data_IF_275505175350
#
_entry.id   IF_275505175350
#
_cell.length_a   1.000
_cell.length_b   1.000
_cell.length_c   1.000
_cell.angle_alpha   90.00
_cell.angle_beta   90.00
_cell.angle_gamma   90.00
#
_symmetry.space_group_name_H-M   'P 1'
#
loop_
_entity.id
_entity.type
_entity.pdbx_description
1 polymer ?
#
# COMPACT_ATOMS: atom_id res chain seq x y z
N UNK A 1 9.16 -30.48 8.98
CA UNK A 1 8.71 -29.88 8.81
C UNK A 1 8.01 -28.85 8.35
N UNK A 2 8.81 -27.96 8.42
CA UNK A 2 8.29 -26.93 7.49
C UNK A 2 8.92 -26.44 6.20
N UNK A 3 9.35 -27.47 5.49
CA UNK A 3 10.50 -27.59 4.29
C UNK A 3 9.48 -26.96 2.87
N UNK A 4 8.50 -26.82 2.95
CA UNK A 4 7.44 -26.21 1.80
C UNK A 4 7.74 -25.27 1.91
N UNK A 5 7.27 -24.18 3.16
CA UNK A 5 7.39 -22.93 3.54
C UNK A 5 8.83 -22.31 3.01
N UNK A 6 9.32 -23.19 3.60
CA UNK A 6 11.08 -22.66 3.57
C UNK A 6 11.81 -22.86 2.09
N UNK A 7 10.87 -23.43 1.44
CA UNK A 7 11.41 -23.61 -0.54
C UNK A 7 11.25 -22.65 -1.10
N UNK A 8 12.03 -21.80 -1.93
CA UNK A 8 11.84 -20.92 -3.13
C UNK A 8 10.58 -21.39 -3.89
N UNK A 9 10.03 -20.27 -4.30
CA UNK A 9 9.06 -20.41 -5.47
C UNK A 9 8.85 -19.49 -6.43
N UNK A 10 9.07 -19.60 -7.80
CA UNK A 10 9.02 -18.70 -8.82
C UNK A 10 7.51 -18.09 -8.61
N UNK A 11 7.18 -17.14 -8.90
CA UNK A 11 6.01 -16.09 -8.99
C UNK A 11 5.74 -15.38 -10.07
N UNK A 12 5.36 -15.53 -11.41
CA UNK A 12 5.54 -14.54 -12.26
C UNK A 12 6.46 -14.37 -12.72
N UNK A 13 7.48 -15.05 -12.84
CA UNK A 13 8.75 -14.33 -12.70
C UNK A 13 10.35 -13.85 -11.81
N UNK A 14 9.23 -13.65 -10.68
CA UNK A 14 9.64 -13.28 -9.62
C UNK A 14 10.39 -14.08 -8.59
N UNK A 15 11.90 -14.42 -8.27
CA UNK A 15 11.92 -15.59 -7.73
C UNK A 15 12.12 -15.11 -6.03
N UNK A 16 11.45 -15.98 -5.37
CA UNK A 16 11.65 -15.51 -4.04
C UNK A 16 12.05 -16.47 -2.98
N UNK A 17 13.16 -16.29 -2.48
CA UNK A 17 13.76 -17.51 -1.26
C UNK A 17 13.24 -18.30 -0.35
N UNK A 18 11.32 -18.34 -0.13
CA UNK A 18 10.95 -18.87 0.54
C UNK A 18 9.13 -18.71 0.09
N UNK A 19 8.42 -18.86 0.70
CA UNK A 19 6.73 -18.72 0.08
C UNK A 19 5.99 -17.91 1.79
N UNK A 20 7.15 -17.03 2.80
CA UNK A 20 6.61 -16.20 3.70
C UNK A 20 6.40 -14.54 3.16
N UNK A 21 5.68 -13.86 3.06
CA UNK A 21 5.69 -12.82 2.42
C UNK A 21 4.81 -11.71 3.71
N UNK A 22 5.23 -10.83 3.97
CA UNK A 22 4.98 -9.78 5.14
C UNK A 22 3.61 -9.09 4.15
N UNK A 23 2.57 -9.32 4.94
CA UNK A 23 1.08 -8.62 4.47
C UNK A 23 1.18 -7.21 4.74
N UNK A 24 0.64 -6.08 3.99
CA UNK A 24 0.32 -4.69 4.17
C UNK A 24 -0.13 -4.14 5.57
N UNK A 25 0.26 -3.87 6.28
CA UNK A 25 -0.05 -3.39 7.49
C UNK A 25 0.34 -1.84 8.12
N UNK A 26 -0.76 -0.72 8.32
CA UNK A 26 -0.64 0.51 8.68
C UNK A 26 -0.28 0.54 10.32
N UNK A 27 0.99 0.77 11.24
CA UNK A 27 1.30 0.71 12.35
C UNK A 27 1.28 1.84 12.94
N UNK A 28 1.26 2.86 12.68
CA UNK A 28 0.56 4.40 13.39
C UNK A 28 2.07 4.73 14.15
N UNK A 29 3.10 4.06 13.42
CA UNK A 29 4.70 4.69 14.23
C UNK A 29 5.27 5.58 13.50
N UNK A 30 5.40 6.72 14.79
CA UNK A 30 6.81 7.60 13.82
C UNK A 30 7.60 6.89 12.82
N UNK A 31 8.25 7.57 11.85
CA UNK A 31 9.26 7.05 10.90
C UNK A 31 10.58 6.28 11.53
N UNK A 32 11.14 7.07 12.24
CA UNK A 32 12.16 6.09 12.83
C UNK A 32 11.93 4.67 13.05
N UNK A 33 10.48 4.38 13.84
CA UNK A 33 10.21 3.35 14.54
C UNK A 33 9.55 2.39 13.28
N UNK A 34 8.89 3.03 12.48
CA UNK A 34 8.33 2.53 11.23
C UNK A 34 9.46 1.89 10.77
N UNK A 35 10.63 2.41 10.44
CA UNK A 35 11.94 1.61 9.66
C UNK A 35 12.54 0.44 10.19
N UNK A 36 12.90 0.89 11.42
CA UNK A 36 13.15 0.01 12.52
C UNK A 36 12.27 -1.76 12.65
N UNK A 37 11.01 -1.40 12.73
CA UNK A 37 9.78 -2.17 12.21
C UNK A 37 9.90 -3.33 11.34
N UNK A 38 10.36 -2.25 10.68
CA UNK A 38 10.39 -2.89 8.51
C UNK A 38 11.75 -3.98 8.75
N UNK A 39 12.75 -3.32 8.77
CA UNK A 39 13.55 -4.24 9.26
C UNK A 39 14.25 -5.38 9.68
N UNK A 40 13.55 -5.47 11.61
CA UNK A 40 12.86 -6.37 12.02
C UNK A 40 12.37 -7.76 11.14
N UNK A 41 11.50 -6.77 10.84
CA UNK A 41 10.47 -8.20 9.77
C UNK A 41 11.19 -8.87 8.36
N UNK A 42 12.31 -7.83 8.27
CA UNK A 42 13.13 -8.14 6.87
C UNK A 42 14.11 -9.39 7.43
N UNK A 43 14.90 -9.04 8.52
CA UNK A 43 15.74 -9.45 9.14
C UNK A 43 14.89 -10.56 9.55
N UNK A 44 13.86 -11.33 10.28
CA UNK A 44 13.25 -12.15 10.39
C UNK A 44 12.87 -13.31 9.29
N UNK A 45 13.63 -13.12 7.95
CA UNK A 45 13.57 -13.53 7.22
C UNK A 45 12.49 -13.97 6.03
N UNK A 46 11.59 -13.33 6.01
CA UNK A 46 10.56 -13.43 4.64
C UNK A 46 11.26 -13.12 3.52
N UNK A 47 10.53 -14.17 2.33
CA UNK A 47 10.99 -13.49 1.16
C UNK A 47 10.63 -12.37 0.21
N UNK A 48 9.48 -11.62 1.19
CA UNK A 48 8.95 -10.26 0.44
C UNK A 48 8.34 -9.45 1.24
N UNK A 49 8.51 -8.09 1.71
CA UNK A 49 7.63 -7.16 2.17
C UNK A 49 6.84 -6.49 1.53
N UNK A 50 5.39 -6.27 1.59
CA UNK A 50 4.42 -5.11 1.05
C UNK A 50 4.19 -4.16 1.93
N UNK A 51 4.64 -2.92 1.52
CA UNK A 51 4.72 -1.73 2.02
C UNK A 51 2.71 -1.21 1.68
N UNK A 52 2.27 -1.09 2.70
CA UNK A 52 0.64 -0.34 2.05
C UNK A 52 0.74 0.83 2.19
N UNK A 53 -0.33 1.74 1.68
CA UNK A 53 -1.03 2.69 1.75
C UNK A 53 0.29 3.53 0.28
N UNK A 54 0.50 3.14 -0.64
CA UNK A 54 1.49 4.13 -1.26
C UNK A 54 0.46 4.86 -2.27
N UNK A 55 0.58 6.05 -2.24
CA UNK A 55 -0.20 6.69 -3.16
C UNK A 55 0.05 7.27 -4.64
N UNK A 56 -0.66 6.57 -5.33
CA UNK A 56 -0.71 6.57 -7.00
C UNK A 56 -0.26 8.18 -7.28
N UNK A 57 -0.35 8.88 -6.90
CA UNK A 57 -0.22 10.62 -7.56
C UNK A 57 0.10 11.16 -5.61
N UNK A 58 0.49 12.38 -6.04
CA UNK A 58 0.54 13.56 -5.14
C UNK A 58 -0.24 13.61 -3.86
N UNK A 59 0.15 13.44 -2.85
CA UNK A 59 -0.97 13.34 -1.65
C UNK A 59 -0.63 14.45 -0.75
N UNK A 60 -1.27 15.14 -0.17
CA UNK A 60 -1.45 16.31 1.01
C UNK A 60 -1.24 15.85 2.06
N UNK A 61 -1.55 14.11 2.60
CA UNK A 61 -1.88 13.92 3.54
C UNK A 61 -0.59 12.73 3.71
N UNK A 62 -0.30 12.11 3.06
CA UNK A 62 0.69 10.81 3.13
C UNK A 62 2.08 11.08 1.82
N UNK A 63 2.96 10.14 2.62
CA UNK A 63 4.05 9.83 1.91
C UNK A 63 4.14 9.60 0.54
N UNK A 64 4.04 10.29 -0.67
CA UNK A 64 3.44 10.06 -2.07
C UNK A 64 5.30 9.86 -2.95
N UNK A 65 5.64 8.93 -3.66
CA UNK A 65 6.76 8.99 -4.70
C UNK A 65 6.85 10.11 -5.78
N UNK A 66 5.74 10.91 -5.52
CA UNK A 66 5.72 12.37 -6.30
C UNK A 66 5.90 13.31 -5.59
N UNK A 67 6.32 13.61 -4.59
CA UNK A 67 7.40 14.48 -4.15
C UNK A 67 8.61 14.34 -2.96
N UNK A 68 9.05 14.76 -3.08
CA UNK A 68 11.05 14.44 -2.58
C UNK A 68 10.94 13.63 -1.46
N UNK A 69 10.25 14.30 -0.39
CA UNK A 69 10.28 13.67 1.03
C UNK A 69 9.70 12.05 1.22
N UNK A 70 8.45 11.68 0.57
CA UNK A 70 8.19 10.29 0.23
C UNK A 70 9.05 10.12 -0.54
N UNK A 71 9.80 10.44 -2.26
CA UNK A 71 10.33 9.43 -2.74
C UNK A 71 11.37 8.72 -1.90
N UNK A 72 12.15 9.58 -0.98
CA UNK A 72 13.49 9.35 0.10
C UNK A 72 13.34 8.29 1.00
N UNK A 73 11.99 8.52 1.54
CA UNK A 73 11.08 7.55 2.58
C UNK A 73 11.59 6.33 1.95
N UNK A 74 10.45 6.09 0.30
CA UNK A 74 10.53 4.63 -0.12
C UNK A 74 11.63 4.19 -0.49
N UNK A 75 13.05 5.25 -0.75
CA UNK A 75 13.94 4.91 -0.87
C UNK A 75 14.80 4.16 -0.04
N UNK A 76 14.99 5.10 1.09
CA UNK A 76 15.04 4.03 2.51
C UNK A 76 14.87 2.89 2.43
N UNK A 77 13.39 3.00 2.85
CA UNK A 77 12.30 1.48 2.69
C UNK A 77 13.32 0.42 1.61
N UNK A 78 13.25 0.52 0.50
CA UNK A 78 14.16 -0.62 -0.14
C UNK A 78 15.62 -0.80 0.14
N UNK A 79 16.34 -0.07 0.45
CA UNK A 79 17.78 -0.01 1.20
C UNK A 79 17.65 -0.67 2.25
N UNK A 80 16.57 -1.05 3.23
CA UNK A 80 16.45 -1.64 4.13
C UNK A 80 16.68 -3.25 3.96
N UNK A 81 14.98 -3.33 3.12
CA UNK A 81 14.57 -4.73 3.08
C UNK A 81 15.47 -5.13 2.07
N UNK A 82 15.83 -4.37 0.74
CA UNK A 82 17.40 -5.47 0.06
C UNK A 82 18.57 -5.85 0.69
N UNK A 83 18.45 -5.20 1.57
CA UNK A 83 19.52 -5.85 2.87
C UNK A 83 19.98 -6.96 3.50
N UNK A 84 18.63 -7.48 3.76
CA UNK A 84 18.34 -8.61 4.03
C UNK A 84 18.00 -9.82 3.05
N UNK A 85 18.26 -9.74 1.77
CA UNK A 85 17.44 -10.44 0.81
C UNK A 85 16.28 -10.65 0.61
N UNK A 86 15.62 -9.75 0.88
CA UNK A 86 14.05 -9.70 0.52
C UNK A 86 13.54 -8.36 -0.17
N UNK A 87 12.48 -9.07 -1.04
CA UNK A 87 11.75 -8.10 -1.83
C UNK A 87 10.99 -7.38 -1.40
N UNK A 88 10.78 -6.16 -1.84
CA UNK A 88 10.14 -5.61 -1.56
C UNK A 88 8.95 -5.28 -2.72
N UNK A 89 7.35 -5.04 -2.21
CA UNK A 89 6.28 -4.55 -2.98
C UNK A 89 5.44 -3.26 -2.36
N UNK A 90 5.19 -2.34 -3.59
CA UNK A 90 4.34 -1.15 -3.12
C UNK A 90 3.14 -1.60 -3.26
N UNK A 91 1.99 -1.50 -2.36
CA UNK A 91 0.48 -1.85 -2.53
C UNK A 91 0.10 -0.53 -2.69
N UNK A 92 -0.27 0.13 -4.09
CA UNK A 92 -0.44 0.94 -4.16
C UNK A 92 -2.18 1.93 -4.55
N UNK A 93 -2.48 2.81 -3.75
CA UNK A 93 -3.50 3.25 -3.59
C UNK A 93 -3.93 4.82 -3.71
N UNK A 94 -5.09 5.02 -3.64
CA UNK A 94 -5.46 6.39 -4.35
C UNK A 94 -6.29 7.18 -3.06
N UNK A 95 -5.86 7.88 -1.84
CA UNK A 95 -6.72 8.23 -0.89
C UNK A 95 -7.16 9.62 -1.08
N UNK A 96 -6.56 10.31 -1.37
CA UNK A 96 -6.90 12.01 -1.17
C UNK A 96 -8.30 11.95 -2.45
N UNK A 97 -8.55 11.34 -3.50
CA UNK A 97 -9.88 11.74 -3.97
C UNK A 97 -10.97 11.45 -3.13
N UNK A 98 -10.78 10.04 -2.12
CA UNK A 98 -12.23 10.06 -1.09
C UNK A 98 -12.24 11.17 0.03
N UNK A 99 -11.25 11.46 0.26
CA UNK A 99 -10.85 11.94 1.69
C UNK A 99 -11.28 13.56 1.04
N UNK A 100 -11.07 14.33 -0.37
CA UNK A 100 -11.69 15.03 -0.84
C UNK A 100 -12.89 15.29 -1.63
N UNK A 101 -13.26 14.28 -2.08
CA UNK A 101 -14.97 13.88 -2.45
C UNK A 101 -15.86 13.95 -0.95
N UNK A 102 -15.51 13.25 0.24
CA UNK A 102 -16.33 13.63 1.02
C UNK A 102 -16.08 14.65 1.65
N UNK A 103 -15.31 15.67 1.87
CA UNK A 103 -15.06 17.39 2.66
C UNK A 103 -15.75 17.89 1.41
N UNK A 104 -15.86 17.23 -0.11
CA UNK A 104 -16.47 18.69 -1.23
C UNK A 104 -18.08 18.06 -1.39
N UNK A 105 -18.47 16.76 -0.60
CA UNK A 105 -20.30 16.41 -0.93
C UNK A 105 -20.74 15.90 0.43
N UNK A 106 -20.21 15.69 1.14
CA UNK A 106 -20.69 15.65 2.67
C UNK A 106 -21.36 16.54 3.54
N UNK A 107 -21.32 17.86 3.19
CA UNK A 107 -22.20 18.94 3.57
C UNK A 107 -23.41 18.77 2.44
N UNK A 108 -23.43 18.25 1.34
CA UNK A 108 -24.42 18.10 0.17
C UNK A 108 -25.60 17.22 0.50
N UNK A 109 -24.99 15.93 1.01
CA UNK A 109 -25.38 14.58 1.67
C UNK A 109 -26.40 15.20 3.26
N UNK A 110 -25.70 16.17 3.75
CA UNK A 110 -26.25 16.47 5.16
C UNK A 110 -27.04 17.43 5.05
N UNK A 111 -27.26 18.60 4.37
CA UNK A 111 -28.09 19.36 3.89
C UNK A 111 -29.57 18.85 2.99
N UNK A 112 -29.08 17.82 2.94
CA UNK A 112 -30.06 16.47 1.81
C UNK A 112 -30.71 17.50 0.58
N UNK A 113 -29.01 18.04 -0.63
CA UNK A 113 -28.83 18.78 -1.49
C UNK A 113 -28.60 17.59 -2.35
N UNK A 114 -27.60 17.00 -2.06
CA UNK A 114 -27.38 15.83 -2.69
C UNK A 114 -27.94 14.38 -2.19
N UNK A 115 -28.30 13.22 -2.76
CA UNK A 115 -28.79 12.19 -2.15
C UNK A 115 -27.31 11.23 -2.35
N UNK A 116 -27.71 9.83 -1.83
CA UNK A 116 -26.75 8.91 -1.28
C UNK A 116 -26.62 8.20 -3.05
N UNK A 117 -27.66 8.43 -4.15
CA UNK A 117 -27.71 7.71 -5.42
C UNK A 117 -26.69 8.52 -6.25
N UNK A 118 -27.05 9.91 -6.19
CA UNK A 118 -26.23 10.94 -7.17
C UNK A 118 -24.67 10.88 -6.14
N UNK A 119 -24.27 10.97 -5.34
CA UNK A 119 -23.09 10.61 -4.50
C UNK A 119 -22.59 9.44 -5.14
N UNK A 120 -22.81 8.21 -5.26
CA UNK A 120 -21.88 7.32 -5.27
C UNK A 120 -21.58 7.28 -6.99
N UNK A 121 -21.80 7.44 -8.18
CA UNK A 121 -20.80 8.07 -8.99
C UNK A 121 -20.11 8.80 -9.29
N UNK A 122 -20.29 10.10 -8.00
CA UNK A 122 -19.25 10.85 -7.78
C UNK A 122 -17.91 9.98 -7.05
N UNK A 123 -18.07 9.45 -6.33
CA UNK A 123 -17.39 8.66 -5.75
C UNK A 123 -16.68 7.66 -6.64
N UNK A 124 -17.32 7.62 -7.51
CA UNK A 124 -17.31 5.83 -8.60
C UNK A 124 -16.18 5.77 -9.17
N UNK A 125 -15.04 5.87 -9.14
CA UNK A 125 -13.60 5.69 -9.54
C UNK A 125 -13.05 4.61 -8.58
N UNK A 126 -14.01 4.17 -6.93
CA UNK A 126 -13.47 2.76 -6.76
C UNK A 126 -13.30 1.67 -7.02
N UNK A 127 -14.18 1.70 -8.27
CA UNK A 127 -14.11 0.10 -8.73
C UNK A 127 -13.09 0.01 -10.01
N UNK A 128 -12.77 0.68 -10.37
CA UNK A 128 -11.14 0.82 -10.74
C UNK A 128 -9.90 0.92 -9.88
N UNK A 129 -10.08 0.85 -8.59
CA UNK A 129 -9.54 0.55 -7.91
C UNK A 129 -9.42 -0.81 -7.49
N UNK A 130 -10.24 -1.33 -7.64
CA UNK A 130 -10.10 -2.74 -7.33
C UNK A 130 -9.78 -3.66 -8.49
N UNK A 131 -9.52 -2.95 -9.81
CA UNK A 131 -9.74 -4.02 -10.59
C UNK A 131 -7.93 -3.48 -10.96
N UNK A 132 -7.71 -2.31 -10.30
CA UNK A 132 -5.98 -1.98 -10.45
C UNK A 132 -4.85 -2.35 -8.95
N UNK A 133 -6.05 -3.49 -8.54
CA UNK A 133 -5.30 -4.10 -7.42
C UNK A 133 -5.15 -5.76 -8.05
N UNK A 134 -5.75 -6.12 -9.33
CA UNK A 134 -6.25 -7.51 -9.39
C UNK A 134 -6.99 -8.53 -9.05
N UNK A 135 -7.55 -7.50 -8.04
CA UNK A 135 -8.79 -8.50 -7.68
C UNK A 135 -10.02 -8.84 -9.14
N UNK A 136 -9.97 -10.22 -9.53
CA UNK A 136 -10.88 -10.68 -9.97
C UNK A 136 -12.25 -10.15 -9.71
N UNK A 137 -12.91 -9.08 -10.87
CA UNK A 137 -14.09 -8.89 -10.52
C UNK A 137 -14.58 -9.98 -11.89
N UNK A 138 -14.99 -11.12 -11.25
CA UNK A 138 -16.17 -11.95 -11.70
C UNK A 138 -17.82 -11.59 -11.17
#
# INVERSE_FOLDING_TARGET
>A
MYETINSPINYGGLELKNRIIFAPTTFGLAEDEYFEKIRKIAAGGCAMVIIGDVPVGKSQFEKSLFDKKGFAHYQKLVEIVHSYDCRICAQLHQTDSNMLAMLKYVPGVLTKKISMEELRPLLGEIPLYAAALGADTE
#
